data_IF_731818472796
#
_entry.id   IF_731818472796
#
_cell.length_a   1.000
_cell.length_b   1.000
_cell.length_c   1.000
_cell.angle_alpha   90.00
_cell.angle_beta   90.00
_cell.angle_gamma   90.00
#
_symmetry.space_group_name_H-M   'P 1'
#
loop_
_entity.id
_entity.type
_entity.pdbx_description
1 polymer ?
#
# COMPACT_ATOMS: atom_id res chain seq x y z
N UNK A 1 10.81 -18.28 -3.52
CA UNK A 1 11.40 -17.32 -3.80
C UNK A 1 12.50 -17.54 -2.47
N UNK A 2 13.91 -17.41 -3.14
CA UNK A 2 14.81 -17.78 -1.99
C UNK A 2 15.07 -16.68 -0.46
N UNK A 3 15.94 -16.75 0.59
CA UNK A 3 15.76 -16.17 1.67
C UNK A 3 16.73 -14.93 1.49
N UNK A 4 17.77 -15.09 0.48
CA UNK A 4 18.59 -14.17 -0.28
C UNK A 4 17.58 -12.73 -1.13
N UNK A 5 16.62 -13.37 -1.72
CA UNK A 5 16.13 -12.47 -2.78
C UNK A 5 15.26 -12.06 -2.04
N UNK A 6 14.40 -12.42 -0.74
CA UNK A 6 13.89 -11.88 -0.11
C UNK A 6 13.99 -10.49 1.26
N UNK A 7 15.29 -11.27 1.56
CA UNK A 7 15.95 -9.61 2.12
C UNK A 7 16.41 -8.95 1.17
N UNK A 8 17.16 -9.08 -0.22
CA UNK A 8 17.31 -8.11 -0.91
C UNK A 8 16.46 -6.99 -1.54
N UNK A 9 14.87 -7.64 -1.54
CA UNK A 9 13.84 -6.58 -1.78
C UNK A 9 12.75 -5.96 -0.88
N UNK A 10 13.52 -6.75 0.49
CA UNK A 10 12.98 -5.90 1.63
C UNK A 10 13.85 -4.81 1.76
N UNK A 11 14.99 -4.78 1.71
CA UNK A 11 16.04 -3.89 1.86
C UNK A 11 15.68 -2.35 1.09
N UNK A 12 15.45 -3.04 -0.46
CA UNK A 12 15.33 -2.09 -1.36
C UNK A 12 13.85 -1.17 -1.35
N UNK A 13 12.73 -1.67 -0.25
CA UNK A 13 11.83 -0.82 -0.14
C UNK A 13 11.33 -0.47 1.08
N UNK A 14 12.73 -0.52 1.75
CA UNK A 14 12.87 0.40 3.02
C UNK A 14 12.56 2.26 2.75
N UNK A 15 13.47 2.50 1.78
CA UNK A 15 13.62 4.04 1.11
C UNK A 15 11.98 3.89 0.44
N UNK A 16 11.15 3.19 0.26
CA UNK A 16 10.34 3.37 -0.44
C UNK A 16 9.13 3.86 0.56
N UNK A 17 8.96 2.76 1.60
CA UNK A 17 7.66 2.68 2.74
C UNK A 17 8.36 4.58 3.20
N UNK A 18 9.67 4.45 3.49
CA UNK A 18 10.03 6.27 3.82
C UNK A 18 9.26 7.47 2.72
N UNK A 19 8.84 7.43 1.67
CA UNK A 19 8.53 8.20 0.57
C UNK A 19 6.98 8.07 1.20
N UNK A 20 6.69 6.94 1.19
CA UNK A 20 5.14 6.71 1.03
C UNK A 20 4.67 7.51 2.62
N UNK A 21 5.39 6.87 3.67
CA UNK A 21 4.79 7.91 4.79
C UNK A 21 5.17 9.17 4.83
N UNK A 22 6.07 10.18 4.40
CA UNK A 22 5.96 11.30 4.18
C UNK A 22 4.66 11.71 3.15
N UNK A 23 4.63 11.02 2.25
CA UNK A 23 3.54 11.47 1.64
C UNK A 23 2.03 11.57 1.57
N UNK A 24 1.85 10.48 2.87
CA UNK A 24 0.70 10.48 3.84
C UNK A 24 0.69 11.45 4.60
N UNK A 25 1.90 11.88 5.23
CA UNK A 25 1.94 12.89 6.15
C UNK A 25 1.50 14.06 5.36
N UNK A 26 1.97 14.53 4.44
CA UNK A 26 1.75 15.75 3.38
C UNK A 26 0.57 15.83 2.60
N UNK A 27 -0.34 14.78 2.34
CA UNK A 27 -1.21 14.80 2.23
C UNK A 27 -2.26 15.37 2.87
N UNK A 28 -2.24 14.39 3.83
CA UNK A 28 -3.15 14.76 5.21
C UNK A 28 -3.15 16.55 5.53
N UNK A 29 -1.63 16.24 5.80
CA UNK A 29 -1.23 18.24 6.00
C UNK A 29 -1.95 19.70 4.97
N UNK A 30 -2.29 18.53 3.90
CA UNK A 30 -2.89 19.53 2.90
C UNK A 30 -4.59 19.82 2.71
N UNK A 31 -5.25 18.63 3.71
CA UNK A 31 -6.27 18.27 3.61
C UNK A 31 -6.79 17.26 2.88
N UNK A 32 -7.83 15.85 3.81
CA UNK A 32 -7.46 14.93 2.44
C UNK A 32 -8.73 14.69 2.13
N UNK A 33 -9.20 14.18 0.43
CA UNK A 33 -10.22 14.42 -0.13
C UNK A 33 -10.66 12.30 0.20
N UNK A 34 -11.67 12.22 0.82
CA UNK A 34 -12.68 11.46 1.54
C UNK A 34 -13.65 10.92 0.25
N UNK A 35 -13.70 9.31 0.50
CA UNK A 35 -14.87 8.80 -0.62
C UNK A 35 -15.39 7.46 0.23
N UNK A 36 -16.68 7.36 0.33
CA UNK A 36 -16.76 6.34 1.01
C UNK A 36 -16.83 5.15 -0.20
N UNK A 37 -16.55 4.01 0.35
CA UNK A 37 -16.55 2.48 -0.92
C UNK A 37 -17.82 1.73 -0.37
N UNK A 38 -18.25 1.02 -1.56
CA UNK A 38 -19.67 0.35 -1.41
C UNK A 38 -19.59 -0.50 0.02
N UNK A 39 -18.95 -0.97 0.25
CA UNK A 39 -18.89 -1.65 1.70
C UNK A 39 -19.00 -0.63 2.92
N UNK A 40 -19.18 0.76 2.96
CA UNK A 40 -19.26 1.87 3.66
C UNK A 40 -18.01 2.10 4.38
N UNK A 41 -16.71 1.50 3.99
CA UNK A 41 -15.24 1.76 4.60
C UNK A 41 -14.62 2.72 4.05
N UNK A 42 -14.47 3.85 4.61
CA UNK A 42 -13.50 5.41 3.67
C UNK A 42 -12.37 4.71 3.23
N UNK A 43 -12.29 5.73 1.99
CA UNK A 43 -10.80 5.80 1.36
C UNK A 43 -10.10 7.21 1.28
N UNK A 44 -9.66 7.22 1.58
CA UNK A 44 -8.76 8.47 0.96
C UNK A 44 -7.42 8.61 0.07
N UNK A 45 -7.69 9.88 -0.47
CA UNK A 45 -6.20 10.33 -1.67
C UNK A 45 -4.94 10.03 -1.22
N UNK A 46 -4.89 10.09 0.57
CA UNK A 46 -3.70 9.26 0.97
C UNK A 46 -3.53 7.88 0.87
N UNK A 47 -4.70 7.27 1.02
CA UNK A 47 -4.44 5.56 1.12
C UNK A 47 -4.10 5.44 -0.33
N UNK A 48 -4.64 6.06 -1.34
CA UNK A 48 -4.66 5.93 -2.83
C UNK A 48 -3.05 6.14 -3.33
N UNK A 49 -2.84 7.25 -2.33
CA UNK A 49 -1.22 7.39 -3.35
C UNK A 49 -0.17 6.90 -2.47
N UNK A 50 -0.61 6.42 -1.67
CA UNK A 50 0.45 4.68 -0.83
C UNK A 50 0.49 4.04 -1.58
N UNK A 51 -0.66 3.41 -2.11
CA UNK A 51 -0.87 2.50 -2.57
C UNK A 51 -0.24 2.50 -3.76
N UNK A 52 -0.25 3.80 -4.79
CA UNK A 52 0.51 4.17 -6.07
C UNK A 52 2.13 3.44 -6.08
N UNK A 53 2.75 4.18 -4.88
CA UNK A 53 3.68 3.99 -4.88
C UNK A 53 4.81 3.09 -4.45
N UNK A 54 4.34 2.38 -3.18
CA UNK A 54 4.27 1.14 -2.96
C UNK A 54 4.06 -0.18 -4.30
N UNK A 55 3.01 -0.33 -4.68
CA UNK A 55 2.97 -1.08 -5.64
C UNK A 55 3.90 -0.77 -7.43
N UNK A 56 4.03 0.32 -7.16
CA UNK A 56 4.93 0.67 -8.91
C UNK A 56 6.25 0.43 -8.55
N UNK A 57 6.62 0.12 -7.62
CA UNK A 57 8.03 -0.15 -6.37
C UNK A 57 8.11 -1.67 -6.72
N UNK A 58 7.53 -2.28 -5.90
CA UNK A 58 7.10 -3.91 -6.28
C UNK A 58 6.85 -4.22 -7.41
N UNK A 59 6.13 -3.59 -8.89
CA UNK A 59 6.22 -4.08 -9.94
C UNK A 59 7.66 -3.82 -10.32
N UNK A 60 8.56 -3.11 -10.39
CA UNK A 60 9.43 -3.22 -10.81
C UNK A 60 10.51 -3.96 -10.33
N UNK A 61 10.50 -4.19 -8.71
CA UNK A 61 11.67 -5.19 -8.20
C UNK A 61 11.34 -6.95 -8.51
N UNK A 62 9.67 -6.94 -8.53
CA UNK A 62 9.29 -8.06 -9.28
C UNK A 62 8.20 -8.44 -9.77
N UNK A 63 8.53 -7.94 -11.22
CA UNK A 63 7.33 -7.95 -12.37
C UNK A 63 6.48 -9.23 -12.71
N UNK A 64 7.04 -10.20 -12.18
CA UNK A 64 6.18 -11.50 -12.29
C UNK A 64 5.22 -12.53 -11.57
N UNK A 65 5.56 -11.06 -9.95
CA UNK A 65 4.78 -11.34 -8.96
C UNK A 65 3.46 -10.80 -8.79
N UNK A 66 2.14 -11.80 -9.03
CA UNK A 66 1.01 -10.74 -8.38
C UNK A 66 0.69 -9.62 -7.28
N UNK A 67 0.08 -8.75 -7.54
CA UNK A 67 0.06 -7.76 -6.35
C UNK A 67 -1.46 -7.58 -6.13
N UNK A 68 -1.91 -8.10 -4.70
CA UNK A 68 -3.51 -7.77 -4.02
C UNK A 68 -3.27 -6.92 -3.13
N UNK A 69 -3.72 -6.17 -3.45
CA UNK A 69 -3.59 -4.50 -2.66
C UNK A 69 -5.60 -4.35 -2.21
N UNK A 70 -5.58 -3.98 -1.15
CA UNK A 70 -7.15 -3.36 -0.45
C UNK A 70 -7.28 -1.93 -1.19
N UNK A 71 -6.91 -1.25 -2.50
CA UNK A 71 -6.95 -0.30 -2.62
C UNK A 71 -7.56 -0.76 -4.27
N UNK A 72 -6.73 -1.67 -4.69
CA UNK A 72 -6.70 -2.06 -5.84
C UNK A 72 -6.99 -3.58 -6.39
N UNK A 73 -7.43 -4.14 -6.43
CA UNK A 73 -7.82 -5.61 -6.45
C UNK A 73 -7.94 -5.91 -7.95
N UNK A 74 -7.17 -6.45 -8.00
CA UNK A 74 -6.92 -7.44 -9.38
C UNK A 74 -7.32 -8.61 -9.27
N UNK A 75 -8.89 -8.88 -9.65
CA UNK A 75 -9.75 -10.27 -9.73
C UNK A 75 -9.08 -11.70 -10.77
N UNK A 76 -8.12 -11.18 -11.62
CA UNK A 76 -8.00 -12.17 -12.59
C UNK A 76 -6.69 -12.99 -12.00
N UNK A 77 -6.06 -12.26 -10.62
CA UNK A 77 -4.59 -13.01 -10.03
C UNK A 77 -5.42 -13.98 -9.06
N UNK A 78 -6.41 -13.94 -8.53
CA UNK A 78 -6.81 -14.33 -7.37
C UNK A 78 -6.76 -15.81 -7.23
N UNK A 79 -6.89 -16.89 -7.87
CA UNK A 79 -6.68 -18.33 -7.96
C UNK A 79 -5.53 -19.38 -8.60
N UNK A 80 -4.46 -17.89 -9.40
CA UNK A 80 -3.36 -19.05 -9.64
C UNK A 80 -1.88 -18.86 -8.89
N UNK A 81 -1.78 -18.13 -8.56
CA UNK A 81 -0.21 -17.92 -7.87
C UNK A 81 -0.03 -18.42 -6.22
N UNK A 82 0.93 -19.31 -6.34
CA UNK A 82 1.22 -19.76 -5.34
C UNK A 82 2.00 -18.80 -4.75
N UNK A 83 2.80 -17.35 -4.98
CA UNK A 83 3.35 -16.19 -4.24
C UNK A 83 2.98 -14.99 -4.72
N UNK A 84 2.27 -14.58 -3.72
CA UNK A 84 1.82 -12.74 -4.30
C UNK A 84 1.96 -11.68 -3.20
N UNK A 85 1.68 -10.73 -3.54
CA UNK A 85 2.27 -9.55 -2.64
C UNK A 85 0.99 -9.20 -2.06
N UNK A 86 0.66 -8.93 -1.14
CA UNK A 86 -0.29 -8.64 -0.10
C UNK A 86 -0.24 -7.39 0.15
N UNK A 87 -0.88 -5.97 0.06
CA UNK A 87 -0.88 -4.56 0.15
C UNK A 87 -2.20 -3.93 1.06
N UNK A 88 -1.62 -3.47 2.62
CA UNK A 88 -3.23 -2.97 2.62
C UNK A 88 -2.17 -1.56 2.54
N UNK A 89 -2.18 -0.28 2.06
CA UNK A 89 -1.20 0.81 1.84
C UNK A 89 -1.59 1.41 3.24
N UNK A 90 -2.41 1.91 3.87
CA UNK A 90 -2.75 2.34 5.07
C UNK A 90 -3.73 1.36 5.67
N UNK A 91 -2.96 0.66 7.20
CA UNK A 91 -4.02 -0.20 7.92
C UNK A 91 -4.39 1.20 9.36
N UNK A 92 -5.51 1.91 9.47
CA UNK A 92 -5.94 2.67 10.21
C UNK A 92 -6.50 3.63 9.35
N UNK A 93 -7.01 3.82 8.23
CA UNK A 93 -7.34 4.21 7.51
C UNK A 93 -8.40 5.20 8.46
N UNK A 94 -9.22 5.07 9.28
CA UNK A 94 -10.09 6.07 10.48
C UNK A 94 -9.43 6.77 10.72
N UNK A 95 -8.21 6.60 11.30
CA UNK A 95 -7.57 6.44 12.12
C UNK A 95 -6.44 7.97 11.30
N UNK A 96 -5.82 7.58 10.31
CA UNK A 96 -5.63 8.60 9.83
C UNK A 96 -6.25 9.37 9.10
N UNK A 97 -7.28 9.51 8.61
CA UNK A 97 -8.17 10.72 7.92
C UNK A 97 -8.66 11.52 9.78
N UNK A 98 -8.43 10.60 10.95
CA UNK A 98 -9.13 11.28 11.98
C UNK A 98 -7.47 12.46 12.64
N UNK A 99 -6.84 12.13 11.97
CA UNK A 99 -5.27 12.69 12.42
C UNK A 99 -4.32 12.07 13.76
N UNK A 100 -4.76 10.82 13.94
CA UNK A 100 -4.28 10.06 14.72
C UNK A 100 -3.09 9.44 14.33
N UNK A 101 -1.77 9.25 14.92
CA UNK A 101 -1.14 8.54 14.78
C UNK A 101 -0.74 6.77 14.99
N UNK A 102 -2.08 6.44 14.79
CA UNK A 102 -2.65 5.23 15.14
C UNK A 102 -2.83 4.33 13.73
N UNK A 103 -1.82 4.46 12.91
CA UNK A 103 -1.81 3.73 11.36
C UNK A 103 -0.45 3.24 10.96
N UNK A 104 -0.63 2.22 10.12
CA UNK A 104 0.47 1.98 9.27
C UNK A 104 0.40 1.41 7.90
N UNK A 105 1.60 1.42 7.02
CA UNK A 105 1.79 0.98 5.90
C UNK A 105 2.28 -0.23 6.06
N UNK A 106 1.55 -1.53 5.03
CA UNK A 106 1.94 -2.63 5.19
C UNK A 106 2.08 -3.63 3.60
N UNK A 107 2.88 -4.24 3.66
CA UNK A 107 3.21 -4.96 2.03
C UNK A 107 3.52 -6.27 2.84
#
# INVERSE_FOLDING_TARGET
>A
MKKDELKSISEKLIETFHLAGKESINLFSKGLKVKIKEDKSPVSNGDLEVDKIITEKIKKLTPNIPIISEETVDLKVKNTAKIFWLIDPIDGTKEYIAGKDEYTLNA
#
